data_IF_288430458606
#
_entry.id   IF_288430458606
#
_cell.length_a   1.000
_cell.length_b   1.000
_cell.length_c   1.000
_cell.angle_alpha   90.00
_cell.angle_beta   90.00
_cell.angle_gamma   90.00
#
_symmetry.space_group_name_H-M   'P 1'
#
loop_
_entity.id
_entity.type
_entity.pdbx_description
1 polymer ?
#
# COMPACT_ATOMS: atom_id res chain seq x y z
N UNK A 1 8.66 10.91 -4.04
CA UNK A 1 9.38 10.04 -4.43
C UNK A 1 8.64 8.54 -3.55
N UNK A 2 7.93 7.35 -4.14
CA UNK A 2 6.59 7.53 -4.56
C UNK A 2 5.81 7.39 -3.68
N UNK A 3 4.39 8.34 -3.54
CA UNK A 3 4.01 7.89 -2.49
C UNK A 3 2.12 7.62 -3.20
N UNK A 4 2.79 6.66 -4.13
CA UNK A 4 2.13 5.59 -4.92
C UNK A 4 2.42 4.36 -4.22
N UNK A 5 1.27 3.47 -4.29
CA UNK A 5 1.59 1.86 -3.97
C UNK A 5 0.38 1.01 -4.83
N UNK A 6 1.12 -0.56 -5.44
CA UNK A 6 -0.06 -0.90 -6.09
C UNK A 6 0.33 -2.07 -5.66
N UNK A 7 -0.33 -2.96 -5.75
CA UNK A 7 -0.95 -4.20 -5.46
C UNK A 7 -1.74 -4.96 -6.06
N UNK A 8 -1.35 -6.11 -6.82
CA UNK A 8 -2.03 -6.96 -7.62
C UNK A 8 -2.37 -8.28 -7.29
N UNK A 9 -4.05 -8.47 -7.11
CA UNK A 9 -4.46 -9.80 -6.37
C UNK A 9 -4.14 -10.46 -7.92
N UNK A 10 -3.86 -11.03 -8.78
CA UNK A 10 -4.34 -11.99 -9.85
C UNK A 10 -4.59 -13.77 -9.48
N UNK A 11 -5.70 -14.27 -9.97
CA UNK A 11 -5.90 -15.76 -9.78
C UNK A 11 -6.09 -16.03 -10.94
N UNK A 12 -6.04 -16.92 -11.46
CA UNK A 12 -5.24 -18.05 -12.43
C UNK A 12 -4.22 -18.53 -12.66
N UNK A 13 -4.42 -18.62 -14.77
CA UNK A 13 -2.94 -19.07 -15.22
C UNK A 13 -2.59 -17.81 -15.20
N UNK A 14 -0.66 -17.76 -14.92
CA UNK A 14 0.24 -16.61 -14.84
C UNK A 14 0.02 -15.43 -16.05
N UNK A 15 -0.23 -16.57 -16.99
CA UNK A 15 0.61 -15.55 -18.15
C UNK A 15 -1.48 -14.73 -18.73
N UNK A 16 -2.19 -15.44 -18.60
CA UNK A 16 -3.70 -14.86 -18.68
C UNK A 16 -4.76 -15.05 -17.05
N UNK A 17 -4.74 -14.16 -15.84
CA UNK A 17 -5.13 -14.41 -14.97
C UNK A 17 -7.05 -14.49 -15.19
N UNK A 18 -7.78 -15.28 -15.10
CA UNK A 18 -9.05 -15.41 -15.08
C UNK A 18 -10.19 -14.71 -14.45
N UNK A 19 -9.65 -14.03 -13.05
CA UNK A 19 -10.30 -13.35 -11.84
C UNK A 19 -8.72 -12.64 -11.19
N UNK A 20 -9.24 -11.53 -10.24
CA UNK A 20 -7.88 -10.19 -10.03
C UNK A 20 -8.51 -9.26 -9.25
N UNK A 21 -8.00 -8.74 -8.58
CA UNK A 21 -7.99 -6.85 -8.43
C UNK A 21 -7.04 -6.27 -7.88
N UNK A 22 -6.77 -5.00 -8.44
CA UNK A 22 -5.88 -4.60 -8.07
C UNK A 22 -6.39 -3.00 -7.44
N UNK A 23 -5.25 -3.04 -6.46
CA UNK A 23 -5.48 -2.02 -5.32
C UNK A 23 -4.32 -0.98 -5.68
N UNK A 24 -4.72 0.30 -6.54
CA UNK A 24 -3.60 1.83 -6.22
C UNK A 24 -4.23 2.13 -5.45
N UNK A 25 -3.13 3.00 -4.38
CA UNK A 25 -3.08 3.98 -3.21
C UNK A 25 -2.57 5.11 -3.57
N UNK A 26 -2.86 6.45 -3.15
CA UNK A 26 -1.87 7.58 -3.59
C UNK A 26 -2.49 8.29 -2.29
N UNK A 27 -1.34 8.91 -1.91
CA UNK A 27 -0.97 9.33 -0.70
C UNK A 27 -0.60 11.12 -0.71
N UNK A 28 -1.89 12.03 -0.74
CA UNK A 28 -1.23 13.45 -1.19
C UNK A 28 -0.99 13.97 -0.04
N UNK A 29 0.24 15.33 0.08
CA UNK A 29 0.49 15.41 2.16
C UNK A 29 -0.69 16.84 2.14
N UNK A 30 -0.95 16.60 3.41
CA UNK A 30 -1.83 18.12 3.61
C UNK A 30 -0.95 18.50 4.90
N UNK A 31 -0.03 18.20 5.20
CA UNK A 31 0.44 19.04 6.61
C UNK A 31 1.81 17.55 7.01
N UNK A 32 2.50 18.34 7.84
CA UNK A 32 3.55 16.65 8.15
C UNK A 32 3.20 15.29 8.41
N UNK A 33 2.09 15.57 9.64
CA UNK A 33 1.68 14.61 10.12
C UNK A 33 -0.27 13.55 9.84
N UNK A 34 -0.08 14.66 8.53
CA UNK A 34 -1.36 14.71 7.37
C UNK A 34 -1.45 14.40 6.39
N UNK A 35 -1.78 13.57 5.31
CA UNK A 35 -2.50 13.28 3.96
C UNK A 35 -3.47 12.75 3.92
N UNK A 36 -4.32 13.33 2.38
CA UNK A 36 -5.33 12.78 1.46
C UNK A 36 -4.89 11.61 0.74
N UNK A 37 -5.31 10.07 1.46
CA UNK A 37 -5.52 9.17 0.61
C UNK A 37 -6.82 8.81 -0.36
N UNK A 38 -6.16 8.57 -1.52
CA UNK A 38 -6.87 8.32 -2.80
C UNK A 38 -6.74 6.50 -3.40
N UNK A 39 -7.64 6.12 -2.90
CA UNK A 39 -7.77 4.56 -2.83
C UNK A 39 -8.79 4.08 -4.18
N UNK A 40 -8.32 3.45 -5.49
CA UNK A 40 -8.84 2.67 -6.41
C UNK A 40 -8.32 1.51 -6.65
N UNK A 41 -9.64 0.42 -6.41
CA UNK A 41 -10.05 -1.04 -6.54
C UNK A 41 -10.49 -1.63 -7.75
N UNK A 42 -9.88 -1.92 -8.72
CA UNK A 42 -10.14 -2.57 -10.11
C UNK A 42 -10.24 -4.07 -9.65
N UNK A 43 -11.54 -4.58 -10.41
CA UNK A 43 -11.83 -5.71 -10.16
C UNK A 43 -11.80 -6.42 -11.78
N UNK A 44 -11.20 -7.63 -12.35
CA UNK A 44 -11.70 -8.31 -12.83
C UNK A 44 -12.45 -9.66 -12.63
N UNK A 45 -13.70 -9.10 -12.87
CA UNK A 45 -14.91 -10.80 -12.76
C UNK A 45 -14.97 -11.83 -13.53
N UNK A 46 -15.19 -13.14 -13.33
CA UNK A 46 -14.87 -14.09 -14.06
C UNK A 46 -16.26 -13.90 -15.41
N UNK A 47 -15.79 -14.42 -16.51
CA UNK A 47 -16.91 -14.30 -18.03
C UNK A 47 -18.21 -14.50 -17.66
N UNK A 48 -19.29 -15.11 -15.88
CA UNK A 48 -20.25 -15.56 -15.72
C UNK A 48 -20.99 -13.95 -16.15
N UNK A 49 -22.32 -14.43 -16.72
CA UNK A 49 -23.25 -13.28 -16.37
C UNK A 49 -23.47 -12.45 -15.30
N UNK A 50 -22.63 -11.70 -14.88
CA UNK A 50 -22.68 -11.00 -13.48
C UNK A 50 -23.47 -9.67 -13.66
N UNK A 51 -23.85 -8.98 -14.85
CA UNK A 51 -24.62 -7.89 -15.18
C UNK A 51 -26.28 -7.85 -14.29
N UNK A 52 -26.57 -8.94 -14.59
CA UNK A 52 -27.83 -8.71 -13.60
C UNK A 52 -27.36 -8.44 -12.00
N UNK A 53 -26.18 -9.32 -11.25
CA UNK A 53 -26.06 -9.41 -9.68
C UNK A 53 -25.21 -7.77 -9.85
N UNK A 54 -24.42 -6.94 -10.32
CA UNK A 54 -24.02 -6.05 -10.73
C UNK A 54 -24.12 -5.03 -9.67
N UNK A 55 -25.52 -4.27 -9.65
CA UNK A 55 -25.78 -3.13 -9.12
C UNK A 55 -25.30 -3.82 -7.24
N UNK A 56 -25.93 -4.97 -7.10
CA UNK A 56 -25.16 -5.64 -5.55
C UNK A 56 -24.35 -5.83 -5.27
N UNK A 57 -23.60 -6.39 -5.96
CA UNK A 57 -22.26 -7.00 -5.75
C UNK A 57 -21.27 -5.68 -6.01
N UNK A 58 -21.59 -4.40 -7.09
CA UNK A 58 -20.80 -3.41 -6.60
C UNK A 58 -21.05 -2.34 -5.29
N UNK A 59 -22.26 -3.03 -4.60
CA UNK A 59 -22.73 -1.97 -3.28
C UNK A 59 -22.21 -3.08 -2.25
N UNK A 60 -22.32 -4.09 -2.40
CA UNK A 60 -21.29 -4.91 -1.34
C UNK A 60 -19.97 -4.58 -1.09
N UNK A 61 -19.56 -5.23 -2.99
CA UNK A 61 -17.75 -4.47 -2.67
C UNK A 61 -17.38 -2.79 -1.84
N UNK A 62 -18.38 -2.10 -2.15
CA UNK A 62 -18.13 -0.80 -1.90
C UNK A 62 -17.48 -0.84 -0.13
N UNK A 63 -18.57 -1.49 0.60
CA UNK A 63 -18.81 -1.34 1.79
C UNK A 63 -18.10 -2.15 2.54
N UNK A 64 -17.65 -3.44 1.60
CA UNK A 64 -16.42 -4.50 2.32
C UNK A 64 -14.91 -3.61 2.06
N UNK A 65 -14.97 -3.26 0.87
CA UNK A 65 -13.57 -2.08 0.61
C UNK A 65 -13.02 -0.94 1.50
N UNK A 66 -14.60 -0.31 1.54
CA UNK A 66 -14.53 1.07 2.76
C UNK A 66 -13.87 0.42 4.21
N UNK A 67 -14.76 -0.73 4.61
CA UNK A 67 -14.15 -1.21 6.29
C UNK A 67 -12.96 -1.42 6.28
N UNK A 68 -11.97 -2.31 4.97
CA UNK A 68 -10.72 -2.53 5.06
C UNK A 68 -9.79 -1.21 4.70
N UNK A 69 -10.11 -0.33 4.09
CA UNK A 69 -9.26 0.76 3.81
C UNK A 69 -9.95 1.75 5.27
N UNK A 70 -10.87 1.58 6.33
CA UNK A 70 -11.00 2.43 7.42
C UNK A 70 -10.02 1.62 8.46
N UNK A 71 -9.98 0.36 8.63
CA UNK A 71 -8.89 -0.43 9.67
C UNK A 71 -7.13 0.44 9.03
N UNK A 72 -6.98 0.24 7.90
CA UNK A 72 -5.46 1.01 7.40
C UNK A 72 -5.57 2.58 8.15
N UNK A 73 -6.49 3.10 7.42
CA UNK A 73 -7.01 5.02 7.99
C UNK A 73 -6.00 4.46 9.78
N UNK A 74 -7.07 3.85 10.74
CA UNK A 74 -7.20 4.05 11.55
C UNK A 74 -6.17 2.76 12.59
N UNK A 75 -4.84 2.24 11.91
CA UNK A 75 -3.72 1.71 12.01
C UNK A 75 -2.48 3.18 11.65
N UNK A 76 -2.89 3.94 10.68
CA UNK A 76 -1.62 5.15 10.36
C UNK A 76 -2.62 6.20 11.51
N UNK A 77 -3.62 6.17 12.17
CA UNK A 77 -3.78 7.17 12.72
C UNK A 77 -3.00 6.81 14.35
N UNK A 78 -2.86 5.81 14.77
CA UNK A 78 -2.08 5.45 15.42
C UNK A 78 -0.28 4.84 15.43
N UNK A 79 -0.36 4.91 14.54
CA UNK A 79 1.49 5.16 13.59
C UNK A 79 1.31 6.94 13.48
N UNK A 80 0.92 7.82 12.98
CA UNK A 80 1.00 9.09 13.33
C UNK A 80 1.29 9.98 14.99
N UNK A 81 0.39 8.70 15.40
CA UNK A 81 0.24 9.73 17.11
C UNK A 81 1.60 9.52 17.69
N UNK A 82 2.39 7.95 17.24
CA UNK A 82 3.68 7.56 17.71
C UNK A 82 4.43 8.51 17.04
N UNK A 83 4.59 8.80 15.79
CA UNK A 83 5.35 9.73 15.28
C UNK A 83 5.62 10.96 15.97
N UNK A 84 4.55 11.80 15.88
CA UNK A 84 4.62 12.95 16.36
C UNK A 84 4.70 13.14 17.84
N UNK A 85 4.34 11.62 18.78
CA UNK A 85 5.65 11.79 20.22
C UNK A 85 6.39 11.72 20.39
N UNK A 86 7.14 10.89 19.53
CA UNK A 86 8.90 10.15 19.42
C UNK A 86 9.51 11.23 18.70
N UNK A 87 8.67 13.00 17.83
CA UNK A 87 9.44 13.77 17.19
C UNK A 87 9.94 13.80 15.58
N UNK A 88 9.16 12.39 15.10
CA UNK A 88 9.57 12.46 13.72
C UNK A 88 10.05 11.10 13.17
N UNK A 89 11.13 10.76 12.20
CA UNK A 89 11.41 9.38 11.90
C UNK A 89 12.04 8.54 12.92
N UNK A 90 11.78 7.71 14.01
CA UNK A 90 12.46 7.03 14.76
C UNK A 90 12.28 5.36 14.77
N UNK A 91 12.65 4.66 13.93
CA UNK A 91 11.90 3.28 13.58
C UNK A 91 13.19 2.17 14.16
N UNK A 92 12.54 1.16 14.41
CA UNK A 92 13.39 0.04 15.22
C UNK A 92 13.07 -0.88 14.46
N UNK A 93 13.32 -1.49 13.21
CA UNK A 93 13.22 -2.40 12.27
C UNK A 93 13.10 -4.07 12.35
N UNK A 94 12.00 -4.59 12.12
CA UNK A 94 12.33 -6.05 12.10
C UNK A 94 12.95 -6.57 10.35
N UNK A 95 13.06 -7.71 10.07
CA UNK A 95 13.13 -8.37 8.86
C UNK A 95 12.09 -8.34 7.96
N UNK A 96 11.28 -8.26 8.44
CA UNK A 96 9.54 -7.83 7.69
C UNK A 96 9.43 -6.59 7.30
N UNK A 97 10.69 -5.46 7.52
CA UNK A 97 10.13 -4.14 7.22
C UNK A 97 11.34 -3.62 6.58
N UNK A 98 11.84 -4.92 5.51
CA UNK A 98 13.20 -4.70 4.37
C UNK A 98 12.50 -3.90 3.19
N UNK A 99 11.38 -3.81 3.39
CA UNK A 99 10.48 -2.66 2.10
C UNK A 99 10.86 -1.38 2.75
N UNK A 100 10.15 -1.22 3.94
CA UNK A 100 10.05 -0.24 4.48
C UNK A 100 11.83 0.80 4.48
N UNK A 101 12.54 -0.06 4.98
CA UNK A 101 13.68 0.49 4.78
C UNK A 101 14.56 0.76 3.69
N UNK A 102 14.38 0.31 2.46
CA UNK A 102 14.72 0.21 1.42
C UNK A 102 13.55 1.49 0.64
N UNK A 103 12.71 1.97 0.67
CA UNK A 103 11.89 3.16 0.46
C UNK A 103 12.16 4.24 1.33
N UNK A 104 12.80 4.35 2.52
CA UNK A 104 13.09 5.01 3.48
C UNK A 104 14.42 5.74 2.80
N UNK A 105 15.59 4.74 2.28
CA UNK A 105 16.99 5.03 1.84
C UNK A 105 16.62 5.86 0.54
N UNK A 106 15.69 5.44 -0.34
CA UNK A 106 15.19 6.14 -1.03
C UNK A 106 14.47 7.64 -1.51
N UNK A 107 13.89 7.78 -0.44
CA UNK A 107 13.26 9.13 -0.02
C UNK A 107 14.89 10.26 1.01
N UNK A 108 15.56 9.47 1.48
CA UNK A 108 16.82 10.29 1.75
C UNK A 108 17.63 10.52 0.83
N UNK A 109 17.77 9.69 -0.26
CA UNK A 109 18.61 10.03 -1.40
C UNK A 109 18.36 10.62 -2.24
N UNK A 110 16.49 11.06 -2.54
CA UNK A 110 15.69 12.05 -2.72
C UNK A 110 15.70 13.79 -2.17
N UNK A 111 15.70 13.34 -1.02
CA UNK A 111 15.72 14.56 -0.33
C UNK A 111 17.08 15.06 -0.05
N UNK A 112 18.38 14.33 0.01
CA UNK A 112 19.93 14.80 -0.30
C UNK A 112 20.16 15.47 -2.01
N UNK A 113 19.10 15.42 -2.57
CA UNK A 113 19.43 15.83 -4.10
C UNK A 113 19.39 15.09 -5.28
N UNK A 114 19.74 13.84 -4.72
CA UNK A 114 20.40 12.79 -6.11
C UNK A 114 21.34 12.97 -6.53
N UNK A 115 22.11 13.65 -5.47
CA UNK A 115 24.14 13.33 -6.08
C UNK A 115 24.76 12.48 -5.77
N UNK A 116 24.62 11.73 -5.27
CA UNK A 116 25.22 10.38 -4.58
C UNK A 116 24.93 9.27 -5.95
N UNK A 117 25.35 8.01 -5.68
CA UNK A 117 24.72 6.72 -6.11
C UNK A 117 23.47 6.57 -5.36
N UNK A 118 22.66 6.01 -6.79
CA UNK A 118 21.32 5.74 -5.66
C UNK A 118 21.62 4.15 -4.75
N UNK A 119 20.99 3.90 -4.14
CA UNK A 119 21.28 2.87 -3.02
C UNK A 119 20.72 1.63 -3.57
N UNK A 120 21.52 0.87 -3.30
CA UNK A 120 21.45 -1.13 -3.90
C UNK A 120 19.91 -1.39 -2.97
N UNK A 121 19.48 -2.27 -3.98
CA UNK A 121 17.98 -2.81 -3.29
C UNK A 121 18.74 -3.77 -2.41
N UNK A 122 18.03 -3.85 -1.10
CA UNK A 122 18.81 -4.68 -0.21
C UNK A 122 17.55 -5.84 -0.34
N UNK A 123 18.18 -7.19 0.35
CA UNK A 123 17.59 -8.46 0.57
C UNK A 123 17.62 -9.20 1.98
N UNK A 124 16.96 -9.13 1.79
CA UNK A 124 16.76 -10.02 3.47
C UNK A 124 16.06 -11.10 3.38
N UNK A 125 16.63 -12.13 4.09
CA UNK A 125 15.79 -13.50 4.25
C UNK A 125 15.32 -13.51 5.56
N UNK A 126 13.92 -13.35 5.31
CA UNK A 126 12.49 -13.75 6.33
C UNK A 126 12.36 -15.14 6.97
N UNK A 127 12.22 -15.26 7.83
CA UNK A 127 11.41 -16.95 8.21
C UNK A 127 10.31 -16.41 9.34
N UNK A 128 9.07 -16.18 8.39
CA UNK A 128 8.05 -16.51 9.14
C UNK A 128 7.56 -17.52 9.65
N UNK A 129 7.70 -17.56 11.02
CA UNK A 129 6.93 -18.75 12.23
C UNK A 129 5.61 -18.26 12.00
N UNK A 130 4.95 -19.28 11.32
CA UNK A 130 3.45 -19.11 11.33
C UNK A 130 3.19 -20.23 12.37
#
# INVERSE_FOLDING_TARGET
>A
MPNVTRVDYLYGEPEAPETGFVITSQCTPISPLRSKVYTLISFKLPFVDVRPALPFLRGFLHFYTRRVIEQDVDIMKVHGANVGHYGGRSFVSTPADTLHVFIESLRDHAEAGEIDARPEPTVAHAKFWI
#
